data_IF_962971858875
#
_entry.id   IF_962971858875
#
_cell.length_a   1.000
_cell.length_b   1.000
_cell.length_c   1.000
_cell.angle_alpha   90.00
_cell.angle_beta   90.00
_cell.angle_gamma   90.00
#
_symmetry.space_group_name_H-M   'P 1'
#
loop_
_entity.id
_entity.type
_entity.pdbx_description
1 polymer ?
#
# COMPACT_ATOMS: atom_id res chain seq x y z
N UNK A 1 31.30 -14.71 -13.02
CA UNK A 1 29.97 -14.43 -12.62
C UNK A 1 29.49 -14.42 -11.47
N UNK A 2 29.65 -14.83 -10.89
CA UNK A 2 29.90 -14.92 -9.08
C UNK A 2 30.16 -13.28 -8.46
N UNK A 3 31.37 -13.15 -8.92
CA UNK A 3 32.00 -11.51 -8.54
C UNK A 3 30.74 -10.62 -9.09
N UNK A 4 30.14 -9.99 -9.84
CA UNK A 4 29.45 -9.11 -10.47
C UNK A 4 28.05 -9.12 -9.39
N UNK A 5 27.82 -10.35 -8.95
CA UNK A 5 26.85 -10.91 -8.09
C UNK A 5 26.98 -10.25 -6.96
N UNK A 6 28.41 -10.80 -6.26
CA UNK A 6 28.66 -10.17 -5.02
C UNK A 6 29.04 -8.31 -4.94
N UNK A 7 29.35 -7.87 -5.97
CA UNK A 7 29.05 -6.51 -5.87
C UNK A 7 28.27 -5.83 -6.00
N UNK A 8 27.55 -6.09 -6.30
CA UNK A 8 25.83 -5.64 -6.35
C UNK A 8 24.86 -5.91 -5.18
N UNK A 9 25.65 -6.19 -3.61
CA UNK A 9 25.22 -7.06 -2.49
C UNK A 9 25.79 -5.91 -1.64
N UNK A 10 26.80 -5.86 -2.21
CA UNK A 10 27.44 -4.14 -0.87
C UNK A 10 27.10 -2.95 -1.53
N UNK A 11 25.57 -2.73 -1.86
CA UNK A 11 24.95 -1.10 -2.00
C UNK A 11 25.72 -0.87 -0.58
N UNK A 12 26.22 0.40 -0.66
CA UNK A 12 27.02 1.67 0.61
C UNK A 12 25.12 1.73 1.62
N UNK A 13 25.15 0.53 2.37
CA UNK A 13 24.00 0.64 3.32
C UNK A 13 24.36 1.75 4.35
N UNK A 14 23.36 2.66 4.46
CA UNK A 14 23.35 3.77 5.15
C UNK A 14 22.53 2.74 6.66
N UNK A 15 22.54 3.49 7.69
CA UNK A 15 21.42 3.40 9.22
C UNK A 15 20.46 4.99 8.54
N UNK A 16 19.17 4.03 8.87
CA UNK A 16 18.16 4.78 9.13
C UNK A 16 17.51 5.25 10.04
N UNK A 17 17.37 6.19 11.23
CA UNK A 17 17.03 6.29 12.51
C UNK A 17 16.07 7.72 12.31
N UNK A 18 14.76 7.31 12.79
CA UNK A 18 13.83 8.69 13.16
C UNK A 18 13.20 8.30 14.46
N UNK A 19 12.79 9.57 14.99
CA UNK A 19 11.63 9.08 16.68
C UNK A 19 10.23 8.93 15.60
N UNK A 20 9.43 7.82 16.44
CA UNK A 20 7.90 7.87 16.00
C UNK A 20 7.55 7.40 17.32
N UNK A 21 5.87 8.37 17.71
CA UNK A 21 5.46 8.22 18.56
C UNK A 21 5.43 6.72 19.28
N UNK A 22 4.85 5.88 20.17
CA UNK A 22 5.04 4.67 20.70
C UNK A 22 3.43 4.09 20.16
N UNK A 23 2.41 4.85 19.70
CA UNK A 23 1.43 4.50 19.79
C UNK A 23 1.31 3.95 18.06
N UNK A 24 1.59 4.71 17.69
CA UNK A 24 2.19 4.88 15.69
C UNK A 24 2.93 3.68 15.18
N UNK A 25 3.95 2.94 16.38
CA UNK A 25 5.01 2.07 16.63
C UNK A 25 4.06 0.75 16.36
N UNK A 26 3.32 0.65 17.65
CA UNK A 26 2.69 -1.06 17.85
C UNK A 26 1.48 -0.33 16.37
N UNK A 27 0.89 0.26 16.15
CA UNK A 27 -0.10 0.36 15.20
C UNK A 27 1.03 -0.28 13.87
N UNK A 28 1.94 0.54 13.69
CA UNK A 28 2.93 -0.25 12.03
C UNK A 28 2.99 -1.69 12.56
N UNK A 29 3.43 -2.24 13.58
CA UNK A 29 3.53 -3.42 14.06
C UNK A 29 2.60 -4.22 13.52
N UNK A 30 1.67 -4.20 14.21
CA UNK A 30 0.46 -4.75 13.93
C UNK A 30 0.12 -4.88 12.35
N UNK A 31 0.12 -3.44 11.76
CA UNK A 31 0.14 -3.65 10.26
C UNK A 31 0.93 -4.63 9.79
N UNK A 32 2.14 -4.63 10.00
CA UNK A 32 3.07 -5.48 9.03
C UNK A 32 3.45 -6.78 9.22
N UNK A 33 2.92 -7.31 10.60
CA UNK A 33 2.58 -8.39 11.02
C UNK A 33 1.15 -8.95 10.45
N UNK A 34 0.39 -8.24 10.17
CA UNK A 34 -1.15 -8.71 9.43
C UNK A 34 -0.60 -8.97 7.70
N UNK A 35 0.29 -8.10 7.71
CA UNK A 35 0.88 -8.74 6.23
C UNK A 35 2.05 -9.64 5.96
N UNK A 36 2.61 -9.79 7.04
CA UNK A 36 3.89 -11.07 7.07
C UNK A 36 4.96 -10.36 6.68
N UNK A 37 5.22 -9.16 6.94
CA UNK A 37 6.73 -8.25 6.82
C UNK A 37 7.15 -7.84 8.31
N UNK A 38 7.91 -7.61 8.06
CA UNK A 38 8.89 -6.83 9.27
C UNK A 38 8.69 -5.45 9.14
N UNK A 39 8.73 -4.61 10.25
CA UNK A 39 8.94 -2.80 10.04
C UNK A 39 10.00 -2.59 8.85
N UNK A 40 10.84 -3.28 8.89
CA UNK A 40 12.11 -2.46 7.86
C UNK A 40 12.25 -2.90 6.46
N UNK A 41 11.88 -4.23 6.39
CA UNK A 41 11.31 -4.80 4.48
C UNK A 41 10.12 -3.78 4.22
N UNK A 42 8.92 -3.58 5.39
CA UNK A 42 7.78 -2.79 4.73
C UNK A 42 8.38 -1.11 4.63
N UNK A 43 9.17 -0.58 5.47
CA UNK A 43 9.47 0.58 5.25
C UNK A 43 10.52 0.58 4.17
N UNK A 44 11.51 -0.06 4.00
CA UNK A 44 12.12 0.06 2.79
C UNK A 44 11.19 -0.08 1.49
N UNK A 45 9.84 -0.99 1.36
CA UNK A 45 9.32 -1.12 0.31
C UNK A 45 8.52 0.52 0.05
N UNK A 46 8.63 1.30 0.98
CA UNK A 46 7.71 2.33 1.25
C UNK A 46 8.75 3.32 0.63
N UNK A 47 9.71 3.89 1.27
CA UNK A 47 10.80 4.61 0.73
C UNK A 47 11.38 4.07 -0.84
N UNK A 48 11.44 2.91 -1.09
CA UNK A 48 11.58 2.39 -2.65
C UNK A 48 10.80 2.94 -3.63
N UNK A 49 9.20 2.97 -3.32
CA UNK A 49 8.10 3.27 -3.85
C UNK A 49 7.98 4.79 -4.29
N UNK A 50 8.53 5.60 -2.88
CA UNK A 50 8.27 7.40 -3.26
C UNK A 50 9.38 7.58 -3.75
N UNK A 51 11.20 6.99 -3.94
CA UNK A 51 11.72 7.74 -5.00
C UNK A 51 11.11 6.73 -6.09
N UNK A 52 10.65 5.69 -6.79
CA UNK A 52 10.35 5.43 -7.47
C UNK A 52 9.59 6.54 -8.55
N UNK A 53 8.54 6.80 -7.62
CA UNK A 53 7.48 7.59 -7.92
C UNK A 53 7.70 9.05 -8.47
N UNK A 54 8.90 9.70 -7.70
CA UNK A 54 9.40 10.77 -7.39
C UNK A 54 8.41 11.77 -6.32
N UNK A 55 7.91 10.94 -5.58
CA UNK A 55 6.51 11.57 -5.29
C UNK A 55 5.94 11.11 -3.59
N UNK A 56 6.22 11.65 -2.51
CA UNK A 56 5.58 11.35 -1.21
C UNK A 56 3.90 10.97 -1.70
N UNK A 57 2.96 9.68 -2.30
CA UNK A 57 1.51 9.79 -2.54
C UNK A 57 0.90 9.36 -1.04
N UNK A 58 0.74 10.48 -0.05
CA UNK A 58 -0.06 9.82 0.95
C UNK A 58 -1.27 10.12 0.40
N UNK A 59 -2.19 8.66 -0.04
CA UNK A 59 -3.50 8.93 -0.21
C UNK A 59 -4.17 8.96 1.41
N UNK A 60 -4.98 9.94 1.50
CA UNK A 60 -5.98 9.94 2.48
C UNK A 60 -7.08 8.71 2.19
N UNK A 61 -6.95 8.13 3.32
CA UNK A 61 -7.94 6.89 3.02
C UNK A 61 -8.70 6.64 4.03
N UNK A 62 -10.09 5.95 3.96
CA UNK A 62 -10.99 5.86 5.11
C UNK A 62 -10.18 4.52 5.72
N UNK A 63 -11.53 4.64 6.90
CA UNK A 63 -11.39 3.31 7.69
C UNK A 63 -11.35 2.09 7.25
N UNK A 64 -11.94 1.91 5.41
CA UNK A 64 -12.24 1.06 4.87
C UNK A 64 -11.14 0.81 3.85
N UNK A 65 -10.24 1.40 4.02
CA UNK A 65 -8.94 2.26 2.46
C UNK A 65 -8.98 2.59 1.61
N UNK A 66 -10.06 2.91 1.12
CA UNK A 66 -10.92 3.88 0.26
C UNK A 66 -10.35 5.28 -0.35
N UNK A 67 -9.98 5.48 -1.00
CA UNK A 67 -10.01 7.18 -1.19
C UNK A 67 -11.02 7.31 -1.35
N UNK A 68 -11.19 9.42 -0.90
CA UNK A 68 -12.79 9.59 -0.90
C UNK A 68 -13.41 9.71 -2.04
N UNK A 69 -12.61 9.89 -3.90
CA UNK A 69 -13.26 9.62 -4.49
C UNK A 69 -13.81 7.87 -5.16
N UNK A 70 -12.90 6.72 -4.30
CA UNK A 70 -13.43 5.41 -4.52
C UNK A 70 -14.59 5.30 -3.58
N UNK A 71 -14.30 6.00 -2.51
CA UNK A 71 -15.62 5.62 -1.56
C UNK A 71 -16.75 6.71 -2.17
N UNK A 72 -16.85 7.88 -2.81
CA UNK A 72 -18.02 8.26 -3.78
C UNK A 72 -18.41 7.23 -4.78
N UNK A 73 -17.86 6.54 -5.31
CA UNK A 73 -18.00 6.22 -6.85
C UNK A 73 -18.76 4.61 -5.93
N UNK A 74 -18.26 4.04 -5.34
CA UNK A 74 -18.70 2.82 -4.45
C UNK A 74 -20.11 3.16 -4.18
N UNK A 75 -20.24 4.20 -3.67
CA UNK A 75 -21.41 4.42 -2.81
C UNK A 75 -22.67 4.85 -4.04
N UNK A 76 -22.18 5.49 -4.84
CA UNK A 76 -22.99 5.72 -6.03
C UNK A 76 -23.41 4.58 -7.03
N UNK A 77 -22.48 3.75 -6.75
CA UNK A 77 -23.18 2.22 -7.29
C UNK A 77 -23.58 1.87 -6.39
N UNK A 78 -24.12 1.82 -5.10
CA UNK A 78 -24.20 0.57 -4.24
C UNK A 78 -26.27 1.71 -4.19
N UNK A 79 -26.13 3.09 -4.62
CA UNK A 79 -27.23 3.73 -4.61
C UNK A 79 -28.43 3.50 -6.25
N UNK A 80 -27.34 2.99 -6.98
CA UNK A 80 -28.18 2.82 -7.97
C UNK A 80 -28.06 0.94 -8.43
N UNK A 81 -27.67 0.57 -7.81
CA UNK A 81 -28.41 -1.36 -7.65
C UNK A 81 -29.47 -1.12 -6.80
N UNK A 82 -29.87 -0.34 -5.68
CA UNK A 82 -30.82 -0.17 -5.14
C UNK A 82 -31.97 0.74 -5.68
N UNK A 83 -31.54 1.24 -6.45
CA UNK A 83 -32.84 2.26 -7.30
C UNK A 83 -33.24 0.95 -8.56
N UNK A 84 -32.95 -0.14 -8.76
CA UNK A 84 -33.02 -1.24 -9.43
C UNK A 84 -32.18 -1.22 -11.05
N UNK A 85 -31.47 0.50 -11.18
CA UNK A 85 -30.77 0.39 -12.28
C UNK A 85 -29.58 -0.28 -12.71
N UNK A 86 -29.25 -1.94 -11.55
CA UNK A 86 -28.20 -2.30 -11.58
C UNK A 86 -27.88 -3.31 -12.92
N UNK A 87 -27.50 -3.29 -14.34
CA UNK A 87 -27.09 -3.83 -15.43
C UNK A 87 -26.52 -5.32 -15.42
N UNK A 88 -27.66 -6.32 -15.50
CA UNK A 88 -26.80 -7.48 -15.37
C UNK A 88 -26.09 -7.98 -16.30
N UNK A 89 -24.77 -7.94 -16.43
CA UNK A 89 -23.91 -8.38 -17.08
C UNK A 89 -23.65 -10.08 -17.29
N UNK A 90 -24.50 -10.61 -17.67
CA UNK A 90 -24.12 -12.17 -17.72
C UNK A 90 -23.14 -12.43 -18.41
N UNK A 91 -22.30 -13.32 -17.57
CA UNK A 91 -20.62 -14.10 -17.76
C UNK A 91 -21.20 -14.87 -19.10
N UNK A 92 -20.14 -14.41 -20.21
CA UNK A 92 -20.36 -15.07 -21.11
C UNK A 92 -19.03 -15.66 -20.83
N UNK A 93 -18.78 -16.77 -20.79
CA UNK A 93 -17.95 -18.33 -20.82
C UNK A 93 -17.22 -18.51 -22.13
N UNK A 94 -16.19 -18.22 -22.37
CA UNK A 94 -15.32 -18.53 -23.60
C UNK A 94 -14.15 -19.61 -23.24
#
# INVERSE_FOLDING_TARGET
MQEVIYMAITADMTNFTFKVDKKTREEYSSLCDSLGLTMSSATLALVRQAVRNQGMSFSLRDENGFTPAEAAELKRRISDVRKGNAVHHDLTED
#
